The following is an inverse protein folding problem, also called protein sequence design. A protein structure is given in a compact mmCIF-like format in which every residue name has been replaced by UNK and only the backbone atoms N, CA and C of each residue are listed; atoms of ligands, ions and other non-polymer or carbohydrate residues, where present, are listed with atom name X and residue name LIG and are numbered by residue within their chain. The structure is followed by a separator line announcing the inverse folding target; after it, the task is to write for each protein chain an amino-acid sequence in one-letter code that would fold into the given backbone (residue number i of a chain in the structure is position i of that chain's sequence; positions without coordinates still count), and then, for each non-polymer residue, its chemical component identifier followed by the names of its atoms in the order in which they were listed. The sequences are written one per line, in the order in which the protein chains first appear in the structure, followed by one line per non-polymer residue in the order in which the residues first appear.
data_IF_484669787985
#
_entry.id   IF_484669787985
#
_cell.length_a   1.000
_cell.length_b   1.000
_cell.length_c   1.000
_cell.angle_alpha   90.00
_cell.angle_beta   90.00
_cell.angle_gamma   90.00
#
_symmetry.space_group_name_H-M   'P 1'
#
loop_
_entity.id
_entity.type
_entity.pdbx_description
1 polymer ?
#
# COMPACT_ATOMS: atom_id res chain seq x y z
N UNK A 1 16.31 -37.22 28.99
CA UNK A 1 17.00 -35.89 28.61
C UNK A 1 16.82 -35.45 27.20
N UNK A 2 17.37 -36.58 26.54
CA UNK A 2 16.88 -36.99 24.89
C UNK A 2 16.36 -36.78 23.65
N UNK A 3 15.20 -36.97 24.36
CA UNK A 3 13.98 -37.07 24.26
C UNK A 3 12.74 -35.85 24.14
N UNK A 4 13.29 -34.93 24.92
CA UNK A 4 12.91 -33.38 25.04
C UNK A 4 13.85 -31.75 24.09
N UNK A 5 14.68 -32.55 24.06
CA UNK A 5 15.89 -32.18 23.12
C UNK A 5 15.41 -31.69 21.49
N UNK A 6 15.02 -32.94 21.16
CA UNK A 6 14.14 -33.61 19.95
C UNK A 6 12.76 -33.05 19.30
N UNK A 7 11.67 -32.61 20.40
CA UNK A 7 10.58 -32.00 20.67
C UNK A 7 10.87 -30.46 20.22
N UNK A 8 12.21 -30.09 21.03
CA UNK A 8 11.98 -28.51 21.03
C UNK A 8 12.95 -27.87 19.49
N UNK A 9 13.24 -29.09 18.82
CA UNK A 9 13.97 -28.87 17.67
C UNK A 9 13.04 -28.78 16.30
N UNK A 10 11.83 -29.90 16.82
CA UNK A 10 10.61 -29.52 15.75
C UNK A 10 9.95 -28.42 16.23
N UNK A 11 9.77 -28.17 16.87
CA UNK A 11 8.94 -27.16 17.61
C UNK A 11 8.92 -25.89 16.23
N UNK A 12 10.69 -25.62 16.54
CA UNK A 12 11.29 -24.40 15.81
C UNK A 12 11.42 -24.34 14.61
N UNK A 13 11.34 -25.25 14.01
CA UNK A 13 11.16 -25.49 12.32
C UNK A 13 9.91 -25.29 12.03
N UNK A 14 8.56 -25.08 12.99
CA UNK A 14 7.23 -24.62 12.66
C UNK A 14 7.01 -23.76 12.21
N UNK A 15 7.56 -22.37 12.50
CA UNK A 15 7.64 -21.18 12.75
C UNK A 15 8.29 -20.53 11.36
N UNK A 16 8.82 -21.27 10.64
CA UNK A 16 9.35 -20.82 9.04
C UNK A 16 8.60 -20.67 8.01
N UNK A 17 7.22 -21.86 7.97
CA UNK A 17 6.52 -22.32 7.19
C UNK A 17 4.82 -20.78 6.61
N UNK A 18 5.21 -19.97 7.37
CA UNK A 18 3.97 -18.54 7.23
C UNK A 18 3.91 -18.16 6.07
N UNK A 19 4.89 -17.96 5.21
CA UNK A 19 5.15 -17.55 3.98
C UNK A 19 4.20 -17.44 3.00
N UNK A 20 3.17 -17.17 3.11
CA UNK A 20 1.83 -16.89 2.31
C UNK A 20 2.04 -14.95 2.11
N UNK A 21 2.24 -15.05 0.67
CA UNK A 21 2.05 -13.79 0.43
C UNK A 21 0.99 -12.77 1.80
N UNK A 22 1.92 -11.79 2.28
CA UNK A 22 0.99 -10.56 2.83
C UNK A 22 0.55 -9.80 1.99
N UNK A 23 -0.62 -10.11 1.59
CA UNK A 23 -1.73 -9.09 0.85
C UNK A 23 -2.64 -8.45 1.72
N UNK A 24 -2.96 -7.44 1.63
CA UNK A 24 -4.45 -6.49 2.22
C UNK A 24 -5.38 -6.98 1.43
N UNK A 25 -6.44 -7.42 1.93
CA UNK A 25 -8.04 -6.40 1.50
C UNK A 25 -8.06 -5.37 0.81
N UNK A 26 -8.69 -5.35 -0.14
CA UNK A 26 -9.36 -3.81 -0.80
C UNK A 26 -9.86 -3.13 0.68
N UNK A 27 -10.67 -3.70 1.41
CA UNK A 27 -11.33 -2.94 2.51
C UNK A 27 -10.35 -2.37 3.25
N UNK A 28 -9.07 -3.36 3.56
CA UNK A 28 -8.03 -3.08 4.32
C UNK A 28 -7.02 -1.77 3.79
N UNK A 29 -6.99 -1.90 2.34
CA UNK A 29 -6.29 -1.02 1.83
C UNK A 29 -7.52 0.43 2.21
N UNK A 30 -8.20 0.45 1.91
CA UNK A 30 -9.42 1.57 2.07
C UNK A 30 -9.48 2.19 3.66
N UNK A 31 -9.06 1.66 4.30
CA UNK A 31 -8.94 1.50 6.02
C UNK A 31 -7.82 2.10 6.36
N UNK A 32 -6.68 1.42 5.77
CA UNK A 32 -5.47 1.85 6.16
C UNK A 32 -4.66 2.91 5.58
N UNK A 33 -4.92 3.31 4.15
CA UNK A 33 -3.92 3.70 3.43
C UNK A 33 -4.46 5.32 3.82
N UNK A 34 -5.85 5.71 3.41
CA UNK A 34 -6.40 6.91 3.97
C UNK A 34 -5.59 7.50 5.34
N UNK A 35 -5.48 6.67 5.90
CA UNK A 35 -4.96 6.87 8.29
C UNK A 35 -3.16 7.41 8.06
N UNK A 36 -2.73 7.10 6.60
CA UNK A 36 -1.54 7.62 6.43
C UNK A 36 -0.79 8.33 5.74
N UNK A 37 -1.82 8.64 5.01
CA UNK A 37 -1.70 10.16 3.95
C UNK A 37 -1.86 11.59 4.81
N UNK A 38 -1.52 12.76 4.64
CA UNK A 38 -1.92 14.18 5.17
C UNK A 38 -2.97 14.67 4.08
N UNK A 39 -2.98 14.33 3.21
CA UNK A 39 -3.70 14.57 1.95
C UNK A 39 -5.26 14.15 2.43
N UNK A 40 -6.39 14.58 2.28
CA UNK A 40 -7.54 14.25 2.44
C UNK A 40 -8.33 13.47 1.57
N UNK A 41 -8.15 12.14 1.84
CA UNK A 41 -9.36 10.71 1.16
C UNK A 41 -10.00 11.42 0.73
N UNK A 42 -11.04 11.25 -0.30
CA UNK A 42 -12.29 11.63 -1.29
C UNK A 42 -12.83 10.25 -1.18
N UNK A 43 -14.32 10.21 -0.93
CA UNK A 43 -15.03 9.04 -1.47
C UNK A 43 -15.87 9.58 -2.84
N UNK A 44 -16.29 9.06 -3.68
CA UNK A 44 -16.90 9.08 -4.47
C UNK A 44 -18.12 10.48 -4.97
N UNK A 45 -18.81 10.15 -3.57
CA UNK A 45 -19.91 11.36 -3.29
C UNK A 45 -19.23 12.59 -3.15
N UNK A 46 -17.87 12.50 -2.33
CA UNK A 46 -17.28 13.67 -1.97
C UNK A 46 -16.46 14.50 -3.04
N UNK A 47 -16.39 13.23 -4.09
CA UNK A 47 -15.82 14.10 -5.33
C UNK A 47 -16.53 14.80 -6.02
N UNK A 48 -17.83 14.64 -5.79
CA UNK A 48 -18.90 15.41 -6.82
C UNK A 48 -19.50 16.88 -6.17
N UNK A 49 -18.55 16.98 -4.72
CA UNK A 49 -19.13 18.34 -4.15
C UNK A 49 -18.64 19.42 -5.45
N UNK A 50 -19.38 20.65 -5.04
CA UNK A 50 -19.61 21.58 -5.96
C UNK A 50 -17.62 22.39 -5.50
N UNK A 51 -17.29 22.13 -4.30
CA UNK A 51 -16.06 22.98 -3.82
C UNK A 51 -15.27 22.17 -4.00
N UNK A 52 -14.77 21.05 -4.06
CA UNK A 52 -14.17 19.90 -4.55
C UNK A 52 -13.60 19.88 -6.24
N UNK A 53 -12.50 20.47 -6.62
CA UNK A 53 -12.11 20.38 -8.24
C UNK A 53 -11.03 19.54 -8.48
N UNK A 54 -11.08 18.52 -9.44
CA UNK A 54 -10.40 17.35 -9.69
C UNK A 54 -9.32 18.42 -10.77
N UNK A 55 -8.08 18.31 -10.16
CA UNK A 55 -7.15 19.20 -11.39
C UNK A 55 -6.45 17.71 -12.11
N UNK A 56 -5.63 16.48 -11.37
CA UNK A 56 -5.51 15.48 -12.45
C UNK A 56 -6.24 14.26 -11.87
N UNK A 57 -5.97 13.71 -13.15
CA UNK A 57 -7.08 11.89 -13.31
C UNK A 57 -5.90 11.36 -13.44
N UNK A 58 -5.95 10.06 -12.88
CA UNK A 58 -5.25 8.58 -13.12
C UNK A 58 -4.35 8.96 -13.07
N UNK A 59 -3.31 9.71 -11.97
CA UNK A 59 -2.50 9.42 -11.43
C UNK A 59 -1.42 8.20 -10.96
N UNK A 60 -0.63 7.61 -11.76
CA UNK A 60 -0.53 5.92 -11.40
C UNK A 60 1.03 6.48 -10.38
N UNK A 61 1.25 5.48 -9.56
CA UNK A 61 2.33 5.55 -8.73
C UNK A 61 3.07 4.14 -8.24
N UNK A 62 3.97 3.91 -8.48
CA UNK A 62 4.71 2.86 -7.99
C UNK A 62 5.49 2.96 -7.19
N UNK A 63 5.15 2.49 -5.36
CA UNK A 63 6.04 2.65 -4.32
C UNK A 63 6.93 1.59 -4.21
N UNK A 64 8.30 2.46 -3.56
CA UNK A 64 9.17 1.81 -3.16
C UNK A 64 8.86 0.05 -2.39
N UNK A 65 9.42 -0.65 -2.15
CA UNK A 65 8.99 -1.89 -1.85
C UNK A 65 9.45 -1.60 -0.46
N UNK A 66 8.11 -1.88 0.53
CA UNK A 66 8.99 -2.02 2.13
C UNK A 66 8.93 -3.33 2.22
N UNK A 67 9.31 -3.73 4.13
CA UNK A 67 9.73 -4.66 4.27
C UNK A 67 8.68 -5.67 4.64
N UNK A 68 7.13 -4.54 4.95
CA UNK A 68 5.77 -5.61 5.30
C UNK A 68 5.09 -4.32 4.00
N UNK A 69 3.39 -5.01 3.95
CA UNK A 69 2.70 -4.76 3.15
C UNK A 69 2.27 -2.97 3.70
N UNK A 70 2.35 -2.59 5.14
CA UNK A 70 1.83 -1.49 5.72
C UNK A 70 2.75 -0.69 5.33
N UNK A 71 4.38 -1.61 5.24
CA UNK A 71 5.42 -0.39 4.80
C UNK A 71 5.29 -0.10 3.39
N UNK A 72 4.79 -1.05 2.61
CA UNK A 72 4.37 -0.42 1.09
C UNK A 72 3.10 0.85 1.41
N UNK A 73 2.24 0.77 1.85
CA UNK A 73 1.32 1.04 1.90
C UNK A 73 1.43 3.02 2.84
N UNK A 74 2.80 3.00 3.66
CA UNK A 74 3.49 4.21 3.91
C UNK A 74 4.07 4.86 2.94
N UNK A 75 4.91 3.98 1.73
CA UNK A 75 5.43 4.68 0.67
C UNK A 75 4.52 5.00 -0.04
N UNK A 76 3.83 4.30 -0.64
CA UNK A 76 2.39 4.78 -1.33
C UNK A 76 1.62 6.22 -0.55
N UNK A 77 1.57 6.06 0.56
CA UNK A 77 0.76 7.25 0.92
C UNK A 77 1.78 8.55 0.77
N UNK A 78 3.40 8.47 1.19
CA UNK A 78 3.88 9.58 1.10
C UNK A 78 4.22 10.15 -0.56
N UNK A 79 3.84 8.95 -1.25
CA UNK A 79 3.97 9.10 -2.84
C UNK A 79 2.87 10.07 -3.03
N UNK A 80 1.64 9.72 -2.71
CA UNK A 80 0.09 10.16 -2.88
C UNK A 80 0.37 12.33 -2.01
N UNK A 81 1.23 11.91 -1.40
CA UNK A 81 1.04 13.61 -0.26
C UNK A 81 1.91 14.54 -1.60
N UNK A 82 2.94 13.96 -2.04
CA UNK A 82 4.02 14.59 -2.56
C UNK A 82 3.77 15.20 -3.52
N UNK A 83 2.96 14.05 -4.27
CA UNK A 83 2.06 14.25 -5.91
C UNK A 83 0.89 15.51 -5.52
N UNK A 84 0.50 15.09 -4.96
CA UNK A 84 -1.09 16.33 -4.05
C UNK A 84 -0.31 17.59 -4.53
N UNK A 85 0.79 17.31 -3.53
CA UNK A 85 1.39 18.96 -3.05
C UNK A 85 2.24 19.42 -4.11
N UNK A 86 2.72 18.54 -5.01
CA UNK A 86 3.38 19.32 -6.85
C UNK A 86 2.25 19.82 -7.23
N UNK A 87 1.09 19.04 -7.61
CA UNK A 87 0.25 19.88 -8.63
C UNK A 87 -0.64 20.63 -7.72
N UNK A 88 -0.52 21.14 -6.36
CA UNK A 88 -1.26 22.11 -5.80
C UNK A 88 -2.76 21.78 -5.40
N UNK A 89 -3.16 20.80 -4.71
CA UNK A 89 -4.19 20.09 -4.17
C UNK A 89 -4.02 19.83 -2.94
N UNK A 90 -5.09 19.13 -2.02
CA UNK A 90 -4.98 19.21 -1.05
C UNK A 90 -5.67 17.46 -0.52
N UNK A 91 -6.53 17.45 -1.71
CA UNK A 91 -7.13 15.85 -1.24
C UNK A 91 -6.96 14.79 -2.78
N UNK A 92 -7.08 13.64 -2.36
CA UNK A 92 -7.07 12.80 -3.44
C UNK A 92 -8.16 11.37 -3.49
N UNK A 93 -8.71 11.16 -4.75
CA UNK A 93 -9.46 9.73 -4.82
C UNK A 93 -8.62 8.50 -4.80
N UNK A 94 -8.40 7.81 -3.81
CA UNK A 94 -7.88 6.18 -4.64
C UNK A 94 -8.85 5.66 -5.80
N UNK A 95 -8.16 5.20 -7.15
CA UNK A 95 -8.62 4.89 -8.01
C UNK A 95 -8.50 3.42 -8.22
N UNK A 96 -7.75 2.56 -8.09
CA UNK A 96 -7.01 1.06 -8.10
C UNK A 96 -5.82 1.19 -7.45
N UNK A 97 -5.59 0.08 -6.95
CA UNK A 97 -4.38 -0.45 -6.33
C UNK A 97 -4.38 -2.02 -6.97
N UNK A 98 -2.98 -2.07 -6.86
CA UNK A 98 -2.64 -3.24 -6.98
C UNK A 98 -1.09 -3.99 -6.58
N UNK A 99 -1.11 -4.99 -6.03
CA UNK A 99 0.73 -5.69 -5.52
C UNK A 99 1.17 -6.10 -7.51
N UNK A 100 1.72 -5.90 -7.69
CA UNK A 100 2.62 -7.10 -8.55
C UNK A 100 3.64 -7.05 -8.39
N UNK A 101 4.33 -8.82 -8.82
CA UNK A 101 5.09 -9.32 -8.35
C UNK A 101 6.55 -9.05 -9.14
N UNK A 102 7.45 -8.40 -8.64
CA UNK A 102 8.91 -8.60 -9.54
C UNK A 102 9.74 -9.54 -8.86
N UNK A 103 10.54 -9.60 -10.05
CA UNK A 103 11.69 -10.81 -10.01
C UNK A 103 12.79 -10.24 -9.46
N UNK A 104 13.38 -10.25 -8.92
CA UNK A 104 14.84 -10.36 -8.69
C UNK A 104 15.84 -11.31 -9.33
N UNK A 105 16.73 -11.47 -9.83
CA UNK A 105 17.32 -12.30 -10.37
C UNK A 105 18.16 -13.08 -9.66
N UNK A 106 18.44 -14.70 -9.86
CA UNK A 106 19.33 -15.23 -9.79
C UNK A 106 19.21 -16.38 -8.38
N UNK A 107 18.72 -16.12 -7.55
CA UNK A 107 17.94 -17.35 -6.21
C UNK A 107 16.38 -16.57 -5.88
N UNK A 108 15.54 -16.39 -6.65
CA UNK A 108 14.20 -16.69 -6.31
C UNK A 108 14.00 -15.77 -4.90
N UNK A 109 13.96 -14.98 -4.55
CA UNK A 109 13.23 -14.26 -4.37
C UNK A 109 11.96 -13.57 -4.77
N UNK A 110 11.01 -13.55 -4.75
CA UNK A 110 9.35 -12.95 -4.69
C UNK A 110 9.04 -11.55 -3.91
N UNK A 111 10.03 -10.20 -4.75
CA UNK A 111 8.98 -8.79 -3.95
C UNK A 111 7.94 -9.26 -4.41
N UNK A 112 6.87 -8.17 -3.92
CA UNK A 112 5.75 -8.10 -4.62
C UNK A 112 6.04 -6.08 -4.27
N UNK A 113 5.52 -5.22 -5.58
CA UNK A 113 5.72 -3.92 -5.73
C UNK A 113 4.28 -3.31 -5.51
N UNK A 114 3.84 -2.15 -4.35
CA UNK A 114 2.43 -1.53 -4.88
C UNK A 114 2.49 -0.57 -5.90
N UNK A 115 1.56 -0.92 -6.95
CA UNK A 115 1.00 0.53 -7.52
C UNK A 115 -0.19 0.84 -6.87
N UNK A 116 -0.02 2.06 -7.44
CA UNK A 116 -1.51 2.78 -6.99
C UNK A 116 -2.22 3.83 -7.91
N UNK A 117 -3.26 3.71 -8.25
CA UNK A 117 -3.49 4.62 -9.15
C UNK A 117 -4.83 5.84 -8.25
N UNK A 118 -4.69 7.16 -8.48
CA UNK A 118 -5.49 8.01 -7.58
C UNK A 118 -5.79 9.59 -8.64
N UNK A 119 -6.67 10.04 -8.37
CA UNK A 119 -6.85 11.48 -8.72
C UNK A 119 -6.54 12.11 -7.90
N UNK A 120 -6.02 13.78 -8.09
CA UNK A 120 -5.69 14.72 -7.48
C UNK A 120 -7.10 15.66 -7.65
N UNK A 121 -7.31 15.85 -6.33
CA UNK A 121 -8.04 17.45 -6.15
C UNK A 121 -7.38 19.15 -4.91
N UNK A 122 -8.65 19.64 -5.45
CA UNK A 122 -8.72 21.17 -4.66
C UNK A 122 -9.62 20.98 -4.23
N UNK A 123 -9.98 20.87 -3.05
CA UNK A 123 -10.76 21.01 -2.14
C UNK A 123 -11.08 22.38 -1.13
N UNK A 124 -12.43 23.25 -0.77
CA UNK A 124 -12.67 24.16 -0.41
C UNK A 124 -13.36 23.85 1.09
#
# INVERSE_FOLDING_TARGET
MKKIINTLFIAWISILLHSCATSMTPMQVNQTLPMLTKSTYLSVEQTQNPNCKCLTRGKSYTAPVGLTVKDDLRNAAAGIDEWVSIEGGNAYKLTNFKWITISTDKNSSHATQLVIDFDIYICQ
#
